data_IF_582406944123
#
_entry.id   IF_582406944123
#
_cell.length_a   1.000
_cell.length_b   1.000
_cell.length_c   1.000
_cell.angle_alpha   90.00
_cell.angle_beta   90.00
_cell.angle_gamma   90.00
#
_symmetry.space_group_name_H-M   'P 1'
#
loop_
_entity.id
_entity.type
_entity.pdbx_description
1 polymer ?
#
# COMPACT_ATOMS: atom_id res chain seq x y z
N UNK A 1 -0.96 31.63 -16.09
CA UNK A 1 0.22 31.24 -15.04
C UNK A 1 0.42 29.65 -15.63
N UNK A 2 1.63 29.27 -15.07
CA UNK A 2 2.25 28.33 -14.71
C UNK A 2 1.42 27.16 -13.46
N UNK A 3 0.81 25.65 -14.06
CA UNK A 3 0.33 24.98 -13.49
C UNK A 3 1.51 24.56 -12.43
N UNK A 4 1.28 24.57 -10.37
CA UNK A 4 2.67 24.26 -9.65
C UNK A 4 2.82 22.86 -9.74
N UNK A 5 4.11 22.71 -9.82
CA UNK A 5 4.67 21.15 -9.73
C UNK A 5 4.18 20.50 -8.77
N UNK A 6 3.84 19.35 -9.03
CA UNK A 6 3.34 18.14 -8.12
C UNK A 6 3.84 16.72 -7.91
N UNK A 7 4.50 16.41 -7.15
CA UNK A 7 4.58 15.15 -6.87
C UNK A 7 3.54 14.33 -6.26
N UNK A 8 3.22 12.91 -6.66
CA UNK A 8 2.20 11.96 -6.03
C UNK A 8 3.04 10.74 -5.55
N UNK A 9 2.62 10.60 -4.52
CA UNK A 9 2.62 9.31 -3.79
C UNK A 9 1.63 8.01 -3.23
N UNK A 10 2.43 6.90 -3.12
CA UNK A 10 1.35 5.91 -2.44
C UNK A 10 1.80 6.12 -1.07
N UNK A 11 0.45 5.27 -0.14
CA UNK A 11 1.37 5.69 1.45
C UNK A 11 1.57 4.52 1.87
N UNK A 12 0.88 3.28 1.91
CA UNK A 12 1.48 2.28 2.60
C UNK A 12 2.22 1.54 1.30
N UNK A 13 3.62 0.99 1.83
CA UNK A 13 4.95 0.64 1.23
C UNK A 13 5.42 1.89 0.29
N UNK A 14 5.10 3.26 1.01
CA UNK A 14 6.35 4.32 0.21
C UNK A 14 6.32 5.45 1.48
N UNK A 15 5.16 5.81 2.11
CA UNK A 15 5.22 6.75 3.11
C UNK A 15 5.33 5.99 4.10
N UNK A 16 4.58 4.85 4.55
CA UNK A 16 4.51 4.10 5.83
C UNK A 16 4.44 2.98 5.77
N UNK A 17 5.53 2.43 6.71
CA UNK A 17 5.66 0.45 6.59
C UNK A 17 4.29 0.38 8.18
N UNK A 18 3.18 0.04 7.60
CA UNK A 18 2.02 -0.30 8.00
C UNK A 18 2.07 -2.03 8.53
N UNK A 19 2.83 -3.20 8.29
CA UNK A 19 3.15 -4.43 8.29
C UNK A 19 2.81 -4.79 9.72
N UNK A 20 2.93 -4.44 10.94
CA UNK A 20 2.60 -5.01 12.29
C UNK A 20 0.75 -4.68 12.42
N UNK A 21 0.67 -3.52 11.88
CA UNK A 21 -0.67 -3.07 12.02
C UNK A 21 -1.52 -3.79 10.58
N UNK A 22 -1.14 -4.03 9.51
CA UNK A 22 -1.80 -5.03 9.05
C UNK A 22 -1.58 -6.39 9.22
N UNK A 23 -1.00 -6.86 9.93
CA UNK A 23 -1.19 -8.23 10.33
C UNK A 23 -2.09 -7.87 12.04
N UNK A 24 -2.05 -7.37 12.73
CA UNK A 24 -2.93 -6.80 13.87
C UNK A 24 -4.57 -7.11 13.76
N UNK A 25 -4.65 -6.08 12.89
CA UNK A 25 -6.08 -5.65 12.05
C UNK A 25 -6.67 -6.74 11.59
N UNK A 26 -6.02 -7.42 10.23
CA UNK A 26 -6.53 -9.01 9.73
C UNK A 26 -6.72 -10.29 10.53
N UNK A 27 -6.12 -10.38 11.69
CA UNK A 27 -5.73 -11.19 13.08
C UNK A 27 -6.71 -11.21 13.95
N UNK A 28 -7.36 -10.32 14.10
CA UNK A 28 -8.45 -9.61 14.37
C UNK A 28 -9.71 -9.78 14.25
N UNK A 29 -9.50 -9.36 12.70
CA UNK A 29 -10.78 -8.92 11.43
C UNK A 29 -11.33 -11.07 11.06
N UNK A 30 -10.09 -11.55 11.26
CA UNK A 30 -10.14 -13.14 10.72
C UNK A 30 -10.93 -13.95 11.92
N UNK A 31 -10.22 -13.68 13.68
CA UNK A 31 -10.58 -14.46 14.98
C UNK A 31 -12.21 -13.45 14.80
N UNK A 32 -12.88 -12.71 14.70
CA UNK A 32 -13.96 -12.46 14.40
C UNK A 32 -14.92 -13.44 13.68
N UNK A 33 -14.29 -13.73 12.78
CA UNK A 33 -15.23 -14.53 11.50
C UNK A 33 -14.98 -16.39 11.85
N UNK A 34 -13.80 -16.66 12.29
CA UNK A 34 -13.21 -17.92 12.66
C UNK A 34 -13.47 -17.94 14.17
N UNK A 35 -14.43 -18.66 14.94
CA UNK A 35 -14.68 -18.92 16.13
C UNK A 35 -13.29 -20.33 16.49
N UNK A 36 -12.60 -20.35 17.44
CA UNK A 36 -11.74 -21.30 17.86
C UNK A 36 -10.52 -21.77 17.05
N UNK A 37 -10.39 -20.61 16.75
CA UNK A 37 -8.78 -20.77 15.99
C UNK A 37 -7.97 -19.57 16.86
N UNK A 38 -6.42 -20.06 16.78
CA UNK A 38 -5.52 -19.18 17.44
C UNK A 38 -4.85 -19.04 16.12
N UNK A 39 -4.64 -18.00 16.17
CA UNK A 39 -3.41 -16.89 15.59
C UNK A 39 -2.11 -16.02 16.66
N UNK A 40 -1.18 -16.03 16.44
CA UNK A 40 -0.16 -15.60 16.96
C UNK A 40 -0.46 -14.10 17.46
N UNK A 41 0.43 -13.15 18.19
CA UNK A 41 0.11 -11.79 18.28
C UNK A 41 1.40 -11.62 17.26
N UNK A 42 2.42 -11.61 17.40
CA UNK A 42 3.60 -11.48 16.24
C UNK A 42 3.39 -11.27 14.87
N UNK A 43 3.59 -10.65 14.05
CA UNK A 43 3.55 -10.87 12.64
C UNK A 43 4.50 -11.93 12.26
N UNK A 44 3.75 -12.90 10.98
CA UNK A 44 4.40 -14.43 11.08
C UNK A 44 4.97 -13.79 9.68
N UNK A 45 6.26 -14.65 9.51
CA UNK A 45 7.01 -13.94 8.39
C UNK A 45 6.62 -14.66 6.79
N UNK A 46 5.64 -15.60 7.20
CA UNK A 46 4.50 -16.44 6.25
C UNK A 46 4.01 -14.55 5.69
N UNK A 47 3.56 -14.14 6.08
CA UNK A 47 2.39 -13.08 5.98
C UNK A 47 3.06 -12.13 5.32
N UNK A 48 4.62 -11.84 6.32
CA UNK A 48 5.48 -10.90 5.89
C UNK A 48 5.63 -10.90 4.09
N UNK A 49 6.40 -12.53 3.94
CA UNK A 49 6.54 -13.15 2.70
C UNK A 49 5.48 -12.40 1.69
N UNK A 50 3.81 -12.57 2.18
CA UNK A 50 3.19 -12.69 1.00
C UNK A 50 2.61 -10.89 0.85
N UNK A 51 2.93 -10.24 1.36
CA UNK A 51 2.70 -8.95 1.42
C UNK A 51 2.80 -8.19 0.11
N UNK A 52 3.93 -8.61 -0.53
CA UNK A 52 3.98 -7.83 -1.82
C UNK A 52 2.87 -8.29 -3.07
N UNK A 53 2.09 -9.70 -2.80
CA UNK A 53 1.17 -9.66 -3.74
C UNK A 53 -0.24 -9.49 -3.42
N UNK A 54 0.02 -8.55 -2.23
CA UNK A 54 -1.46 -8.12 -1.83
C UNK A 54 -1.75 -7.08 -2.65
N UNK A 55 -3.28 -6.69 -3.19
CA UNK A 55 -3.87 -5.89 -3.98
C UNK A 55 -4.66 -5.00 -3.05
N UNK A 56 -5.71 -5.62 -2.56
CA UNK A 56 -6.58 -5.09 -1.61
C UNK A 56 -6.89 -5.47 -0.23
N UNK A 57 -7.02 -4.59 0.99
CA UNK A 57 -6.54 -5.02 1.96
C UNK A 57 -7.55 -6.38 2.99
N UNK A 58 -8.79 -5.99 2.63
CA UNK A 58 -9.16 -7.71 2.68
C UNK A 58 -8.76 -9.19 2.39
N UNK A 59 -7.83 -8.82 1.50
CA UNK A 59 -6.85 -10.24 0.75
C UNK A 59 -5.82 -10.59 2.88
N UNK A 60 -5.32 -9.82 3.70
CA UNK A 60 -5.05 -10.24 4.43
C UNK A 60 -5.77 -10.16 5.42
N UNK A 61 -7.29 -10.24 5.21
CA UNK A 61 -7.48 -11.16 6.16
C UNK A 61 -7.64 -12.58 5.62
N UNK A 62 -7.88 -13.18 4.57
CA UNK A 62 -7.90 -14.31 4.14
C UNK A 62 -6.42 -14.82 4.39
N UNK A 63 -5.40 -14.03 3.93
CA UNK A 63 -4.06 -14.78 4.24
C UNK A 63 -3.90 -15.15 5.81
N UNK A 64 -4.48 -14.56 6.78
CA UNK A 64 -4.98 -14.84 8.28
C UNK A 64 -5.47 -15.96 8.17
N UNK A 65 -6.75 -16.16 7.33
CA UNK A 65 -7.15 -17.49 8.00
C UNK A 65 -6.59 -18.63 6.99
N UNK A 66 -5.73 -18.42 6.17
CA UNK A 66 -5.08 -19.37 5.22
C UNK A 66 -3.73 -19.79 6.49
N UNK A 67 -3.05 -19.02 7.59
CA UNK A 67 -2.27 -19.21 7.86
C UNK A 67 -2.31 -19.92 9.61
N UNK A 68 -3.79 -20.00 10.11
CA UNK A 68 -3.84 -20.84 11.07
C UNK A 68 -4.58 -21.96 10.72
N UNK A 69 -4.60 -22.23 9.23
CA UNK A 69 -5.36 -23.64 8.59
C UNK A 69 -3.23 -24.76 8.84
N UNK A 70 -3.60 -25.99 9.56
CA UNK A 70 -1.93 -26.78 9.68
C UNK A 70 -2.07 -27.64 8.43
N UNK A 71 -3.24 -27.68 8.20
CA UNK A 71 -3.13 -28.55 6.45
C UNK A 71 -3.59 -28.20 5.24
N UNK A 72 -3.54 -26.79 5.21
CA UNK A 72 -4.55 -25.86 4.38
C UNK A 72 -3.55 -25.39 3.30
N UNK A 73 -3.62 -24.52 1.78
CA UNK A 73 -2.62 -24.44 0.59
C UNK A 73 -1.45 -23.75 0.93
N UNK A 74 -2.12 -22.85 2.10
CA UNK A 74 -0.24 -22.37 2.24
C UNK A 74 0.24 -23.26 3.22
N UNK A 75 0.30 -23.96 3.76
CA UNK A 75 1.35 -24.92 4.66
C UNK A 75 1.78 -26.27 3.55
N UNK A 76 0.78 -26.69 2.83
CA UNK A 76 1.18 -27.70 2.05
C UNK A 76 2.15 -26.95 0.73
N UNK A 77 1.92 -26.16 -0.04
CA UNK A 77 2.35 -25.80 -1.03
C UNK A 77 3.93 -24.78 -0.58
N UNK A 78 3.70 -23.91 0.40
CA UNK A 78 4.93 -23.10 0.88
C UNK A 78 4.48 -22.03 0.55
N UNK A 79 5.28 -20.84 0.56
CA UNK A 79 4.95 -19.46 0.29
C UNK A 79 5.30 -18.93 -1.26
N UNK A 80 6.28 -19.85 -2.07
CA UNK A 80 6.86 -19.28 -2.97
C UNK A 80 5.73 -20.01 -4.12
N UNK A 81 5.26 -21.26 -3.99
CA UNK A 81 4.12 -21.94 -4.98
C UNK A 81 2.57 -21.21 -4.74
N UNK A 82 2.87 -21.00 -3.52
CA UNK A 82 0.86 -20.48 -3.13
C UNK A 82 1.18 -18.89 -4.29
N UNK A 83 2.14 -18.27 -3.87
CA UNK A 83 2.42 -16.96 -4.57
C UNK A 83 2.22 -16.88 -6.10
N UNK A 84 2.73 -18.22 -6.80
CA UNK A 84 2.59 -18.35 -8.02
C UNK A 84 1.12 -18.04 -8.37
N UNK A 85 0.01 -18.78 -7.69
CA UNK A 85 -1.25 -18.96 -7.98
C UNK A 85 -1.96 -17.97 -7.39
N UNK A 86 -1.80 -17.15 -6.81
CA UNK A 86 -2.06 -16.27 -5.48
C UNK A 86 -3.48 -15.41 -5.44
N UNK A 87 -4.03 -15.22 -7.40
CA UNK A 87 -5.21 -15.44 -7.28
C UNK A 87 -6.39 -16.22 -7.17
N UNK A 88 -5.88 -17.37 -7.81
CA UNK A 88 -6.58 -18.63 -7.75
C UNK A 88 -6.62 -19.07 -6.42
N UNK A 89 -5.87 -19.05 -5.68
CA UNK A 89 -5.86 -19.85 -4.08
C UNK A 89 -6.75 -18.16 -3.63
N UNK A 90 -6.79 -17.06 -3.73
CA UNK A 90 -7.69 -16.04 -3.06
C UNK A 90 -9.12 -16.79 -3.19
N UNK A 91 -9.39 -16.98 -4.57
CA UNK A 91 -10.50 -17.34 -5.69
C UNK A 91 -11.22 -18.69 -4.20
N UNK A 92 -10.42 -19.65 -4.45
CA UNK A 92 -10.65 -21.11 -3.74
C UNK A 92 -10.75 -20.83 -2.14
N UNK A 93 -9.87 -19.98 -1.64
CA UNK A 93 -10.05 -19.63 -0.34
C UNK A 93 -11.75 -19.15 -0.08
N UNK A 94 -11.95 -18.10 -0.77
CA UNK A 94 -13.37 -17.15 -0.72
C UNK A 94 -14.28 -18.35 -1.11
N UNK A 95 -14.20 -19.22 -1.68
CA UNK A 95 -15.18 -20.08 -1.96
C UNK A 95 -15.40 -21.29 -0.72
N UNK A 96 -14.22 -21.69 0.02
CA UNK A 96 -14.33 -22.48 0.79
C UNK A 96 -14.95 -22.02 2.12
N UNK A 97 -14.02 -20.85 2.95
CA UNK A 97 -14.68 -20.32 3.75
C UNK A 97 -16.42 -19.82 3.69
N UNK A 98 -16.86 -19.47 2.21
CA UNK A 98 -18.02 -18.89 1.59
C UNK A 98 -17.65 -17.23 2.66
N UNK A 99 -16.98 -16.72 2.15
CA UNK A 99 -17.02 -15.34 2.29
C UNK A 99 -16.79 -14.79 0.86
N UNK A 100 -17.41 -13.28 1.17
CA UNK A 100 -17.15 -11.99 0.19
C UNK A 100 -16.17 -11.57 0.30
N UNK A 101 -15.46 -10.71 -0.49
CA UNK A 101 -14.56 -9.28 -0.16
C UNK A 101 -14.44 -8.52 0.66
N UNK A 102 -16.07 -7.50 0.17
CA UNK A 102 -16.99 -6.85 0.92
C UNK A 102 -17.07 -7.27 2.48
N UNK A 103 -17.56 -8.35 2.76
CA UNK A 103 -17.51 -8.75 4.19
C UNK A 103 -16.22 -8.81 4.76
N UNK A 104 -15.04 -9.47 4.32
CA UNK A 104 -13.46 -8.83 4.95
C UNK A 104 -12.98 -7.62 4.92
N UNK A 105 -13.11 -6.75 4.24
CA UNK A 105 -12.68 -5.42 3.78
C UNK A 105 -13.77 -5.09 5.51
N UNK A 106 -15.21 -5.15 5.18
CA UNK A 106 -16.13 -4.15 6.35
C UNK A 106 -15.33 -4.69 7.87
N UNK A 107 -14.98 -6.39 7.99
CA UNK A 107 -14.37 -6.57 9.34
C UNK A 107 -13.19 -6.18 9.51
N UNK A 108 -12.40 -5.34 8.40
CA UNK A 108 -10.89 -5.20 8.83
C UNK A 108 -11.29 -3.59 9.06
N UNK A 109 -11.82 -3.06 8.80
CA UNK A 109 -12.14 -1.50 8.68
C UNK A 109 -13.28 -1.59 10.34
N UNK A 110 -14.01 -2.09 10.26
CA UNK A 110 -14.36 -2.57 11.63
C UNK A 110 -13.43 -2.43 12.65
N UNK A 111 -12.51 -3.37 12.78
CA UNK A 111 -11.41 -3.39 13.92
C UNK A 111 -10.67 -2.21 13.75
N UNK A 112 -10.52 -2.02 12.58
CA UNK A 112 -9.33 -0.49 12.58
C UNK A 112 -9.80 0.99 12.70
N UNK A 113 -11.10 0.73 12.62
CA UNK A 113 -12.18 1.76 13.32
C UNK A 113 -12.26 2.18 15.37
N UNK A 114 -12.25 0.40 15.26
CA UNK A 114 -12.46 -0.11 16.80
C UNK A 114 -11.32 0.41 17.62
N UNK A 115 -9.68 0.03 16.93
CA UNK A 115 -8.53 0.29 17.30
C UNK A 115 -8.25 2.18 17.43
N UNK A 116 -8.76 2.74 16.24
CA UNK A 116 -8.44 4.34 16.26
C UNK A 116 -9.43 4.67 17.47
N UNK A 117 -10.52 4.17 17.82
CA UNK A 117 -11.23 4.68 18.89
C UNK A 117 -11.07 4.30 20.32
N UNK A 118 -10.74 3.10 20.47
CA UNK A 118 -10.14 2.84 21.33
C UNK A 118 -8.64 3.33 22.08
N UNK A 119 -7.64 2.65 21.39
CA UNK A 119 -6.73 3.28 21.36
C UNK A 119 -5.55 3.76 20.52
N UNK A 120 -5.69 5.22 20.20
CA UNK A 120 -5.29 5.58 18.74
C UNK A 120 -3.73 5.94 18.80
N UNK A 121 -3.34 5.63 20.08
CA UNK A 121 -1.77 5.68 19.96
C UNK A 121 -0.91 4.61 20.09
N UNK A 122 -1.46 3.15 20.36
CA UNK A 122 -1.13 2.31 19.93
C UNK A 122 -1.54 1.62 18.83
N UNK A 123 -2.72 2.13 18.02
CA UNK A 123 -2.68 1.61 16.48
C UNK A 123 -1.55 2.70 15.92
N UNK A 124 -1.54 4.10 16.03
CA UNK A 124 -0.11 4.49 14.87
C UNK A 124 0.78 4.06 15.47
N UNK A 125 1.77 3.61 16.99
CA UNK A 125 2.17 2.78 16.82
C UNK A 125 2.94 1.23 16.76
N UNK A 126 1.75 0.58 15.65
CA UNK A 126 2.20 -0.50 14.71
C UNK A 126 2.38 0.72 13.12
N UNK A 127 2.66 1.69 12.76
CA UNK A 127 2.95 1.82 11.76
C UNK A 127 4.61 2.67 11.92
N UNK A 128 5.57 2.83 10.97
CA UNK A 128 6.19 3.61 10.69
C UNK A 128 6.71 4.06 9.72
N UNK A 129 7.12 5.72 9.94
CA UNK A 129 7.64 6.20 8.21
C UNK A 129 9.01 5.25 7.82
N UNK A 130 8.96 5.12 6.36
CA UNK A 130 9.97 4.71 6.09
C UNK A 130 11.04 5.90 6.22
N UNK A 131 12.60 5.32 6.41
CA UNK A 131 13.92 6.09 6.70
C UNK A 131 14.18 6.76 5.92
N UNK A 132 14.07 7.88 6.12
CA UNK A 132 14.27 9.43 5.23
C UNK A 132 13.33 10.14 4.34
N UNK A 133 12.11 9.68 5.03
CA UNK A 133 10.90 9.80 3.75
C UNK A 133 9.94 11.32 4.57
N UNK A 134 10.04 11.36 5.87
CA UNK A 134 9.56 12.79 6.26
C UNK A 134 10.72 13.88 5.84
N UNK A 135 12.17 13.82 6.09
CA UNK A 135 12.96 15.15 5.49
C UNK A 135 13.01 14.94 4.19
N UNK A 136 12.78 13.90 3.20
CA UNK A 136 12.74 14.36 1.74
C UNK A 136 11.05 15.08 1.67
N UNK A 137 10.25 14.45 1.79
CA UNK A 137 8.78 15.09 1.84
C UNK A 137 8.99 16.46 2.29
N UNK A 138 9.33 16.99 3.66
CA UNK A 138 9.87 18.37 3.99
C UNK A 138 10.40 18.89 2.90
N UNK A 139 11.30 18.67 2.47
CA UNK A 139 12.50 19.07 1.58
C UNK A 139 12.10 19.41 0.41
N UNK A 140 10.69 18.97 -0.31
CA UNK A 140 10.01 19.09 -1.42
C UNK A 140 9.63 20.73 -1.48
N UNK A 141 9.37 21.11 -0.34
CA UNK A 141 9.05 22.62 -0.47
C UNK A 141 9.81 23.24 -0.75
N UNK A 142 10.95 23.44 -0.24
CA UNK A 142 12.49 24.03 -0.35
C UNK A 142 12.57 23.77 -1.80
N UNK A 143 12.23 23.01 -2.62
CA UNK A 143 12.76 22.35 -3.97
C UNK A 143 11.48 23.18 -5.27
N UNK A 144 9.94 23.75 -4.03
CA UNK A 144 9.07 24.67 -4.67
C UNK A 144 8.03 23.30 -5.28
N UNK A 145 8.05 22.19 -4.99
CA UNK A 145 7.52 21.22 -5.54
C UNK A 145 6.36 20.90 -4.40
N UNK A 146 5.14 21.02 -4.84
CA UNK A 146 4.30 20.25 -3.94
C UNK A 146 3.86 18.91 -3.59
N UNK A 147 3.43 17.60 -2.48
CA UNK A 147 3.25 16.64 -2.71
C UNK A 147 1.88 16.32 -2.22
N UNK A 148 1.26 15.07 -2.54
CA UNK A 148 0.22 14.87 -2.57
C UNK A 148 0.34 12.97 -1.88
N UNK A 149 -0.70 12.35 -1.80
CA UNK A 149 -1.26 11.06 -1.22
C UNK A 149 -2.38 10.46 -2.30
N UNK A 150 -2.12 9.63 -2.74
CA UNK A 150 -3.23 8.58 -3.83
C UNK A 150 -3.06 7.26 -3.15
N UNK A 151 -3.80 6.46 -2.61
CA UNK A 151 -3.99 5.45 -1.69
C UNK A 151 -5.08 4.50 -2.01
N UNK A 152 -4.85 3.33 -1.60
CA UNK A 152 -5.90 2.38 -2.01
C UNK A 152 -6.41 2.00 -0.27
N UNK A 153 -5.69 2.74 0.89
CA UNK A 153 -6.39 2.77 2.11
C UNK A 153 -7.52 3.42 2.40
N UNK A 154 -8.26 3.60 3.05
CA UNK A 154 -9.83 3.89 3.52
C UNK A 154 -9.04 6.13 3.55
N UNK A 155 -9.57 7.33 3.25
CA UNK A 155 -9.00 8.20 3.46
C UNK A 155 -8.77 8.75 4.90
N UNK A 156 -9.90 8.59 5.52
CA UNK A 156 -10.12 8.63 6.80
C UNK A 156 -8.55 8.05 8.24
N UNK A 157 -8.30 6.82 7.74
CA UNK A 157 -7.23 5.99 8.23
C UNK A 157 -6.01 6.71 8.33
N UNK A 158 -5.73 7.30 6.61
CA UNK A 158 -4.49 7.81 5.50
C UNK A 158 -4.63 9.07 6.75
N UNK A 159 -5.60 9.71 6.84
CA UNK A 159 -5.64 11.33 7.66
C UNK A 159 -5.46 11.35 9.10
N UNK A 160 -5.49 9.86 9.93
CA UNK A 160 -5.37 9.58 11.21
C UNK A 160 -3.98 9.08 11.25
N UNK A 161 -2.92 8.77 10.39
CA UNK A 161 -1.57 8.85 9.97
C UNK A 161 -0.57 9.90 10.20
N UNK A 162 -1.18 10.66 8.60
CA UNK A 162 -0.88 11.83 8.54
C UNK A 162 -0.56 12.89 9.85
N UNK A 163 -1.70 13.18 10.68
CA UNK A 163 -1.64 13.92 11.62
C UNK A 163 -0.78 13.35 12.39
N UNK A 164 -0.69 12.26 12.98
CA UNK A 164 -0.02 11.67 13.78
C UNK A 164 1.42 11.68 13.56
N UNK A 165 1.97 11.85 12.35
CA UNK A 165 3.24 11.91 11.94
C UNK A 165 3.75 13.15 11.58
N UNK A 166 2.57 14.29 11.61
CA UNK A 166 3.13 15.37 11.35
C UNK A 166 3.41 15.88 9.74
N UNK A 167 2.89 14.70 8.69
CA UNK A 167 2.75 14.98 7.27
C UNK A 167 1.44 15.48 6.90
N UNK A 168 2.17 16.59 5.82
CA UNK A 168 1.05 17.77 4.97
C UNK A 168 1.02 18.08 4.04
N UNK A 169 0.58 16.56 3.54
CA UNK A 169 0.73 16.65 1.60
C UNK A 169 -0.42 17.38 1.39
N UNK A 170 -0.17 18.81 -0.15
CA UNK A 170 -1.45 19.54 -0.58
C UNK A 170 -2.89 18.71 -0.62
N UNK A 171 -2.66 17.56 -1.02
CA UNK A 171 -3.94 16.56 -1.06
C UNK A 171 -3.84 15.41 -0.73
N UNK A 172 -4.77 14.89 -0.09
CA UNK A 172 -5.03 12.97 0.34
C UNK A 172 -6.31 12.70 -0.64
N UNK A 173 -6.02 11.76 -1.67
CA UNK A 173 -7.46 11.01 -2.62
C UNK A 173 -6.72 9.37 -1.83
N UNK A 174 -7.86 9.01 -0.97
CA UNK A 174 -8.57 7.43 -0.64
C UNK A 174 -8.94 6.78 -1.56
N UNK A 175 -8.72 5.39 -1.25
CA UNK A 175 -10.05 4.44 -1.67
C UNK A 175 -11.13 5.01 -2.40
N UNK A 176 -11.53 5.66 -1.86
CA UNK A 176 -13.09 5.92 -2.23
C UNK A 176 -13.28 7.43 -3.37
N UNK A 177 -12.23 7.89 -3.28
CA UNK A 177 -11.22 8.57 -5.19
C UNK A 177 -11.80 8.16 -6.43
N UNK A 178 -11.27 6.48 -6.30
CA UNK A 178 -11.63 5.94 -7.40
C UNK A 178 -10.21 5.31 -7.65
N UNK A 179 -9.89 4.39 -9.20
CA UNK A 179 -8.99 3.95 -9.62
C UNK A 179 -8.33 4.99 -9.33
N UNK A 180 -6.89 4.90 -9.25
CA UNK A 180 -5.18 5.51 -9.42
C UNK A 180 -5.23 6.34 -10.81
N UNK A 181 -5.62 5.52 -11.70
CA UNK A 181 -4.94 6.42 -13.10
C UNK A 181 -5.77 7.69 -13.36
N UNK A 182 -7.86 7.32 -12.62
CA UNK A 182 -8.77 8.25 -13.12
C UNK A 182 -8.02 9.36 -12.50
N UNK A 183 -7.49 9.20 -10.71
CA UNK A 183 -7.71 10.14 -9.96
C UNK A 183 -6.04 11.34 -10.45
N UNK A 184 -5.18 10.62 -11.36
CA UNK A 184 -3.80 11.37 -11.11
C UNK A 184 -3.87 12.08 -13.01
N UNK A 185 -5.51 11.18 -13.45
CA UNK A 185 -5.86 12.44 -14.87
C UNK A 185 -6.61 13.87 -14.52
N UNK A 186 -7.22 13.29 -13.46
CA UNK A 186 -7.97 14.43 -12.56
C UNK A 186 -6.79 15.37 -12.10
N UNK A 187 -5.87 15.09 -11.56
CA UNK A 187 -4.93 16.07 -11.19
C UNK A 187 -4.18 16.53 -11.87
N UNK A 188 -3.61 15.82 -13.24
CA UNK A 188 -2.76 16.19 -14.38
C UNK A 188 -3.74 17.97 -14.57
N UNK A 189 -4.83 18.08 -14.55
CA UNK A 189 -5.72 19.44 -15.36
C UNK A 189 -5.30 20.34 -14.03
N UNK A 190 -5.59 20.19 -13.37
CA UNK A 190 -5.38 21.28 -11.56
C UNK A 190 -3.82 21.53 -11.41
N UNK A 191 -2.61 20.19 -11.68
CA UNK A 191 -1.09 20.41 -11.29
C UNK A 191 -0.49 20.02 -12.68
N UNK A 192 1.13 20.79 -12.33
CA UNK A 192 2.06 20.26 -13.59
C UNK A 192 2.51 18.47 -12.69
N UNK A 193 2.40 17.64 -12.86
CA UNK A 193 2.66 15.81 -12.37
C UNK A 193 4.46 15.92 -13.05
N UNK A 194 4.78 15.98 -11.37
CA UNK A 194 6.58 15.89 -12.17
C UNK A 194 6.74 14.08 -12.07
N UNK A 195 5.89 13.28 -11.35
CA UNK A 195 5.79 11.91 -11.27
C UNK A 195 4.89 11.36 -10.45
N UNK A 196 4.58 9.93 -10.35
CA UNK A 196 4.06 9.07 -9.13
C UNK A 196 4.97 7.84 -8.71
N UNK A 197 5.53 8.00 -7.57
CA UNK A 197 6.08 7.16 -6.63
C UNK A 197 4.95 6.10 -6.33
N UNK A 198 5.48 4.70 -6.31
CA UNK A 198 4.30 3.76 -5.93
C UNK A 198 5.49 2.39 -5.50
N UNK A 199 5.06 1.18 -4.53
CA UNK A 199 5.76 0.22 -4.42
C UNK A 199 5.29 -0.78 -5.11
N UNK A 200 3.97 -0.81 -6.21
CA UNK A 200 3.17 -1.45 -6.73
C UNK A 200 3.74 -2.02 -8.37
N UNK A 201 4.39 -2.37 -8.62
CA UNK A 201 4.74 -1.94 -10.47
C UNK A 201 3.74 -2.17 -11.31
N UNK A 202 2.74 -3.74 -10.95
CA UNK A 202 2.16 -3.68 -11.91
C UNK A 202 0.88 -2.00 -11.72
N UNK A 203 0.63 -1.61 -10.85
CA UNK A 203 -0.01 0.21 -10.22
C UNK A 203 0.94 0.58 -11.67
N UNK A 204 2.04 0.76 -11.77
CA UNK A 204 2.64 1.84 -12.40
C UNK A 204 2.28 1.56 -13.76
N UNK A 205 2.66 0.34 -14.25
CA UNK A 205 2.37 -0.44 -15.29
C UNK A 205 0.82 -0.19 -16.11
N UNK A 206 -0.29 0.12 -15.57
CA UNK A 206 -1.48 0.57 -15.71
C UNK A 206 -1.92 1.83 -15.95
N UNK A 207 -0.31 2.76 -15.10
CA UNK A 207 -0.31 4.20 -14.88
C UNK A 207 0.32 5.04 -16.78
N UNK A 208 0.87 3.90 -16.84
CA UNK A 208 1.95 3.98 -18.50
C UNK A 208 0.95 3.85 -19.53
N UNK A 209 0.27 2.97 -19.47
CA UNK A 209 -0.81 2.71 -20.59
C UNK A 209 -2.19 3.67 -20.38
N UNK A 210 -1.86 4.05 -19.47
CA UNK A 210 -3.31 5.16 -19.57
C UNK A 210 -3.28 6.52 -20.55
N UNK A 211 -4.33 6.27 -21.39
CA UNK A 211 -4.73 7.72 -22.18
C UNK A 211 -4.27 9.12 -21.33
N UNK A 212 -4.10 9.57 -21.62
CA UNK A 212 -4.17 11.02 -20.71
C UNK A 212 -2.43 11.12 -20.04
N UNK A 213 -1.84 9.75 -19.77
CA UNK A 213 -1.08 10.04 -18.49
C UNK A 213 0.74 10.04 -19.33
N UNK A 214 0.52 9.96 -20.72
CA UNK A 214 1.97 10.20 -21.33
C UNK A 214 2.89 10.56 -20.90
N UNK A 215 4.35 10.24 -20.30
CA UNK A 215 4.88 11.18 -20.17
C UNK A 215 5.38 11.23 -18.37
N UNK A 216 3.85 10.87 -17.75
CA UNK A 216 4.17 10.92 -16.59
C UNK A 216 5.44 9.97 -16.10
N UNK A 217 6.17 10.36 -15.31
CA UNK A 217 7.60 9.64 -14.66
C UNK A 217 6.88 8.50 -13.69
N UNK A 218 6.52 7.73 -13.47
CA UNK A 218 6.56 6.36 -12.40
C UNK A 218 8.01 6.29 -11.63
N UNK A 219 8.12 5.97 -10.65
CA UNK A 219 9.36 5.53 -9.72
C UNK A 219 8.38 4.54 -9.05
N UNK A 220 9.21 3.28 -9.27
CA UNK A 220 9.02 2.32 -7.95
C UNK A 220 10.16 2.00 -7.10
N UNK A 221 9.32 2.42 -5.73
CA UNK A 221 9.91 2.96 -4.35
C UNK A 221 10.86 1.30 -4.25
N UNK A 222 12.02 1.17 -4.10
CA UNK A 222 12.90 -0.07 -4.07
C UNK A 222 13.09 -0.28 -2.71
N UNK A 223 12.35 0.30 -2.10
CA UNK A 223 12.68 0.00 -0.46
C UNK A 223 11.08 -0.09 0.15
N UNK A 224 10.14 -0.30 -1.09
CA UNK A 224 8.79 -0.71 -0.12
C UNK A 224 8.29 -2.54 -0.57
N UNK A 225 6.81 -2.92 -0.54
CA UNK A 225 6.90 -4.29 -0.48
C UNK A 225 6.56 -4.78 -1.80
N UNK A 226 8.28 -5.18 -2.44
CA UNK A 226 7.95 -5.30 -3.97
C UNK A 226 8.18 -7.01 -3.92
N UNK A 227 7.97 -7.58 -4.81
CA UNK A 227 8.37 -9.16 -5.31
C UNK A 227 9.86 -9.04 -5.88
N UNK A 228 10.77 -10.10 -5.75
CA UNK A 228 12.13 -10.01 -6.48
C UNK A 228 12.21 -9.64 -8.09
N UNK A 229 10.95 -10.46 -8.31
CA UNK A 229 10.73 -10.05 -9.65
C UNK A 229 10.51 -8.37 -10.12
N UNK A 230 9.93 -8.09 -9.39
CA UNK A 230 9.06 -6.71 -9.74
C UNK A 230 10.73 -5.33 -10.08
N UNK A 231 12.16 -6.05 -9.39
CA UNK A 231 12.86 -4.99 -9.96
C UNK A 231 13.67 -5.13 -11.48
N UNK A 232 13.73 -6.23 -11.83
CA UNK A 232 13.94 -6.86 -13.41
C UNK A 232 13.32 -6.24 -14.43
N UNK A 233 13.82 -6.11 -15.64
CA UNK A 233 12.99 -5.80 -16.72
C UNK A 233 11.84 -4.64 -16.71
N UNK A 234 11.88 -3.42 -16.21
CA UNK A 234 11.47 -2.54 -16.47
C UNK A 234 10.97 -1.86 -17.44
N UNK A 235 9.52 -1.81 -17.85
CA UNK A 235 9.53 -0.97 -19.39
C UNK A 235 9.79 0.33 -18.99
N UNK A 236 9.92 1.15 -20.07
CA UNK A 236 10.17 2.29 -20.32
C UNK A 236 9.17 3.18 -20.00
N UNK A 237 9.35 4.13 -19.24
CA UNK A 237 9.02 5.26 -18.57
C UNK A 237 8.80 4.99 -16.73
N UNK A 238 9.50 3.86 -16.55
CA UNK A 238 9.12 3.16 -15.25
C UNK A 238 10.90 2.85 -14.64
N UNK A 239 11.04 4.01 -13.50
CA UNK A 239 12.29 3.86 -13.36
C UNK A 239 12.88 3.25 -11.97
N UNK A 240 13.28 2.52 -11.00
CA UNK A 240 13.62 1.85 -9.98
C UNK A 240 14.09 3.29 -9.32
N UNK A 241 13.53 3.37 -7.91
CA UNK A 241 13.75 4.83 -7.20
C UNK A 241 14.72 4.03 -6.15
N UNK A 242 15.40 4.14 -5.85
CA UNK A 242 16.48 3.81 -4.35
C UNK A 242 16.44 4.69 -3.28
N UNK A 243 16.26 4.28 -2.13
CA UNK A 243 16.41 5.34 -1.27
C UNK A 243 17.21 6.13 -1.26
N UNK A 244 18.88 6.30 -1.82
CA UNK A 244 19.91 7.05 -1.90
C UNK A 244 19.20 8.67 -3.42
N UNK A 245 18.51 7.94 -4.05
CA UNK A 245 18.26 8.57 -4.80
C UNK A 245 17.04 9.42 -4.91
N UNK A 246 16.06 8.91 -4.31
CA UNK A 246 15.00 9.58 -2.77
C UNK A 246 15.14 10.73 -2.68
N UNK A 247 16.30 10.51 -1.48
CA UNK A 247 16.54 11.53 -0.66
C UNK A 247 17.56 12.85 -1.22
N UNK A 248 17.76 12.43 -2.84
CA UNK A 248 18.66 13.55 -3.36
C UNK A 248 17.25 14.57 -3.95
N UNK A 249 17.85 15.39 -3.96
CA UNK A 249 16.93 16.84 -5.01
C UNK A 249 16.35 16.09 -6.33
N UNK A 250 15.00 16.53 -6.76
CA UNK A 250 13.92 15.90 -7.78
C UNK A 250 15.06 16.39 -8.82
N UNK A 251 15.96 16.73 -9.44
CA UNK A 251 15.96 17.45 -10.61
C UNK A 251 17.37 16.29 -10.96
N UNK A 252 17.66 15.41 -9.64
CA UNK A 252 18.48 14.87 -10.70
C UNK A 252 17.71 12.87 -9.78
N UNK A 253 16.56 12.22 -9.82
CA UNK A 253 16.00 11.54 -9.88
C UNK A 253 16.37 10.91 -11.44
N UNK A 254 15.94 9.44 -11.32
CA UNK A 254 15.98 9.02 -13.20
C UNK A 254 15.22 9.52 -13.84
#
# INVERSE_FOLDING_TARGET
MSLQPLLVFDFDGVILDGMDEYWSSSRKACLSLLRGVFLPEQTPSRFRQLRPWVHHGWEMVLIAAFLQESDGPLQRLGVDAFAADYDQQLRAGLDRFGWKPSLLQDSLERVRRQAVSGDRAGWVALHRPFKGVQERLAGLEEEGVAWSVLTTKGRDFTDELLDAFQLRPVRLDGRESGPKPEVLLRLRREWALKGFVEDRRATLEVVLETPGLEGLKCFLADWGYLRPADREGLPEGLDLLSTSKFAAPLAIWP
#
